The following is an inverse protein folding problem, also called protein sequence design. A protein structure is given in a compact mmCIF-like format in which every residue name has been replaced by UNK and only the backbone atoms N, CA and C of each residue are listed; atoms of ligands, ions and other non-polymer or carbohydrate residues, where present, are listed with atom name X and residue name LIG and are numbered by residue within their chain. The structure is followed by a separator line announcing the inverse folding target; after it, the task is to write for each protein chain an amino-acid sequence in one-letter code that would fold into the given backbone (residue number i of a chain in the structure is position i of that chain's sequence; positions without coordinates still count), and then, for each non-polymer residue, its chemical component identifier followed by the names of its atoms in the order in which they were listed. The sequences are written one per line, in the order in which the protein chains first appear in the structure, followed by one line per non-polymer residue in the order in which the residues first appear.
data_IF_758731938300
#
_entry.id   IF_758731938300
#
_cell.length_a   1.000
_cell.length_b   1.000
_cell.length_c   1.000
_cell.angle_alpha   90.00
_cell.angle_beta   90.00
_cell.angle_gamma   90.00
#
_symmetry.space_group_name_H-M   'P 1'
#
loop_
_entity.id
_entity.type
_entity.pdbx_description
1 polymer ?
#
# COMPACT_ATOMS: atom_id res chain seq x y z
N UNK A 1 17.78 8.93 11.16
CA UNK A 1 16.47 8.07 12.16
C UNK A 1 15.38 7.54 11.33
N UNK A 2 15.23 6.54 10.83
CA UNK A 2 14.02 6.00 9.82
C UNK A 2 13.03 6.35 10.32
N UNK A 3 11.98 6.76 9.81
CA UNK A 3 10.74 6.63 10.72
C UNK A 3 9.89 5.34 10.26
N UNK A 4 9.62 4.89 11.24
CA UNK A 4 8.41 3.70 11.35
C UNK A 4 7.13 3.97 11.18
N UNK A 5 6.65 3.66 10.22
CA UNK A 5 4.96 2.97 10.04
C UNK A 5 4.60 1.91 10.95
N UNK A 6 3.92 2.20 11.93
CA UNK A 6 2.62 1.03 12.89
C UNK A 6 1.29 0.42 12.25
N UNK A 7 0.91 -0.65 12.13
CA UNK A 7 -0.10 -0.84 11.45
C UNK A 7 -0.68 -1.88 11.77
N UNK A 8 -1.79 -2.22 12.81
CA UNK A 8 -2.72 -3.25 13.33
C UNK A 8 -2.34 -4.55 11.81
N UNK A 9 -2.16 -5.42 12.28
CA UNK A 9 -2.29 -6.61 11.20
C UNK A 9 -3.00 -6.80 10.97
N UNK A 10 -4.62 -6.74 11.97
CA UNK A 10 -5.90 -6.87 11.15
C UNK A 10 -6.77 -5.48 10.54
N UNK A 11 -6.13 -4.61 10.37
CA UNK A 11 -6.58 -3.87 9.33
C UNK A 11 -6.62 -3.93 8.05
N UNK A 12 -7.98 -3.45 7.85
CA UNK A 12 -8.47 -3.35 7.09
C UNK A 12 -9.26 -1.90 6.04
N UNK A 13 -9.33 -1.92 4.89
CA UNK A 13 -9.40 -0.52 4.15
C UNK A 13 -10.74 0.03 4.48
N UNK A 14 -10.91 1.72 4.75
CA UNK A 14 -12.34 1.85 4.87
C UNK A 14 -12.98 2.39 3.49
N UNK A 15 -13.73 2.63 3.53
CA UNK A 15 -14.21 3.90 1.90
C UNK A 15 -13.65 4.68 1.96
N UNK A 16 -12.82 5.72 2.86
CA UNK A 16 -11.84 7.04 2.35
C UNK A 16 -10.77 6.53 2.31
N UNK A 17 -10.37 5.30 2.29
CA UNK A 17 -9.16 4.55 1.98
C UNK A 17 -9.19 4.70 0.42
N UNK A 18 -10.57 3.93 -0.08
CA UNK A 18 -10.29 3.42 -1.60
C UNK A 18 -10.72 4.28 -2.11
N UNK A 19 -11.27 5.38 -1.77
CA UNK A 19 -11.34 6.64 -2.16
C UNK A 19 -9.83 7.57 -2.53
N UNK A 20 -9.43 7.45 -1.92
CA UNK A 20 -7.38 7.97 -2.11
C UNK A 20 -6.53 7.55 -2.73
N UNK A 21 -6.96 5.36 -1.97
CA UNK A 21 -6.74 4.52 -3.07
C UNK A 21 -6.73 5.11 -4.98
N UNK A 22 -8.24 5.28 -5.31
CA UNK A 22 -8.55 5.67 -6.50
C UNK A 22 -8.03 6.80 -6.99
N UNK A 23 -8.11 7.64 -5.89
CA UNK A 23 -7.46 9.13 -6.41
C UNK A 23 -5.77 9.48 -6.93
N UNK A 24 -5.26 8.47 -5.72
CA UNK A 24 -3.18 8.21 -5.80
C UNK A 24 -3.41 7.23 -7.38
N UNK A 25 -4.44 6.64 -7.30
CA UNK A 25 -3.88 5.35 -8.42
C UNK A 25 -4.94 5.14 -9.46
N UNK A 26 -4.89 6.45 -10.09
CA UNK A 26 -6.20 6.08 -11.19
C UNK A 26 -6.06 5.25 -12.31
N UNK A 27 -7.17 4.99 -12.99
CA UNK A 27 -6.87 3.41 -14.02
C UNK A 27 -5.82 2.83 -14.36
N UNK A 28 -5.12 4.17 -15.31
CA UNK A 28 -3.82 3.34 -15.80
C UNK A 28 -2.26 3.32 -14.57
N UNK A 29 -2.41 3.84 -13.77
CA UNK A 29 -1.77 3.06 -12.56
C UNK A 29 -2.13 2.33 -11.83
N UNK A 30 -3.26 1.54 -11.86
CA UNK A 30 -3.55 0.62 -10.86
C UNK A 30 -2.64 -0.63 -10.99
N UNK A 31 -2.44 -1.14 -12.08
CA UNK A 31 -0.77 -2.14 -12.53
C UNK A 31 -0.17 -1.61 -11.63
N UNK A 32 0.52 -0.56 -11.34
CA UNK A 32 1.64 0.11 -10.25
C UNK A 32 1.41 -0.57 -8.44
N UNK A 33 -0.09 -0.28 -8.60
CA UNK A 33 -1.01 -1.03 -6.89
C UNK A 33 -0.84 -2.11 -7.03
N UNK A 34 -1.24 -2.88 -8.06
CA UNK A 34 -0.69 -4.26 -7.73
C UNK A 34 0.04 -5.18 -7.54
N UNK A 35 1.36 -4.50 -8.34
CA UNK A 35 2.89 -4.86 -8.07
C UNK A 35 3.29 -4.21 -6.55
N UNK A 36 2.88 -2.56 -5.99
CA UNK A 36 3.11 -2.25 -4.71
C UNK A 36 2.20 -3.04 -3.69
N UNK A 37 0.89 -3.94 -3.81
CA UNK A 37 0.75 -4.91 -3.15
C UNK A 37 1.13 -6.02 -2.86
N UNK A 38 2.08 -6.60 -4.01
CA UNK A 38 2.95 -7.80 -3.99
C UNK A 38 3.95 -7.61 -3.29
N UNK A 39 4.97 -6.53 -3.10
CA UNK A 39 6.30 -5.89 -2.23
C UNK A 39 5.35 -5.53 -0.88
N UNK A 40 4.31 -4.95 -0.92
CA UNK A 40 4.03 -5.25 0.51
C UNK A 40 3.26 -6.54 1.50
N UNK A 41 3.28 -7.55 0.69
CA UNK A 41 2.91 -8.37 0.67
C UNK A 41 4.23 -9.91 1.16
N UNK A 42 5.05 -9.12 0.55
CA UNK A 42 6.20 -10.04 1.58
C UNK A 42 6.86 -10.40 2.86
N UNK A 43 6.64 -11.58 3.03
CA UNK A 43 6.52 -11.30 4.82
C UNK A 43 7.53 -11.55 5.17
N UNK A 44 8.56 -12.23 4.53
CA UNK A 44 10.69 -12.18 4.72
C UNK A 44 11.45 -10.80 3.99
N UNK A 45 10.37 -9.64 4.11
CA UNK A 45 10.96 -8.54 3.47
C UNK A 45 11.82 -7.97 5.20
N UNK A 46 12.87 -7.51 4.27
CA UNK A 46 13.66 -6.60 5.43
C UNK A 46 13.51 -5.57 6.20
N UNK A 47 12.23 -4.86 5.11
CA UNK A 47 12.09 -3.49 5.46
C UNK A 47 10.84 -3.84 6.63
N UNK A 48 10.16 -4.85 6.86
CA UNK A 48 8.93 -5.48 7.20
C UNK A 48 9.27 -6.14 8.67
N UNK A 49 8.43 -6.02 9.72
CA UNK A 49 8.78 -6.37 11.37
C UNK A 49 7.40 -6.89 11.96
N UNK A 50 6.88 -7.86 12.69
CA UNK A 50 5.79 -8.18 12.95
C UNK A 50 6.16 -8.37 14.34
N UNK A 51 5.26 -7.97 15.19
CA UNK A 51 5.10 -7.88 16.73
C UNK A 51 4.22 -7.49 17.31
N UNK A 52 3.58 -8.32 18.32
CA UNK A 52 2.33 -8.10 19.10
C UNK A 52 0.81 -7.60 18.51
N UNK A 53 0.76 -7.98 17.69
CA UNK A 53 -0.28 -7.94 17.00
C UNK A 53 -0.05 -6.49 16.04
N UNK A 54 0.93 -5.63 15.77
CA UNK A 54 1.15 -4.93 14.86
C UNK A 54 2.62 -5.20 13.88
N UNK A 55 2.40 -5.15 13.02
CA UNK A 55 3.31 -4.63 11.80
C UNK A 55 3.96 -3.50 11.17
N UNK A 56 5.63 -3.45 11.87
CA UNK A 56 5.81 -2.28 11.68
C UNK A 56 7.08 -2.40 10.25
N UNK A 57 6.91 -0.89 9.61
CA UNK A 57 7.91 -1.05 8.41
C UNK A 57 8.41 0.24 8.55
N UNK A 58 9.78 -0.04 8.31
CA UNK A 58 10.65 0.89 8.11
C UNK A 58 10.76 1.76 6.62
N UNK A 59 10.06 2.74 6.57
CA UNK A 59 9.53 3.91 5.91
C UNK A 59 10.76 3.63 4.61
N UNK A 60 12.12 4.28 4.77
CA UNK A 60 13.12 4.36 4.30
C UNK A 60 13.51 3.01 3.31
N UNK A 61 13.57 1.93 3.86
CA UNK A 61 14.11 0.87 3.41
C UNK A 61 12.95 0.44 2.45
N UNK A 62 11.60 0.72 2.72
CA UNK A 62 10.13 0.20 1.87
C UNK A 62 10.11 1.23 0.71
N UNK A 63 10.90 2.51 1.25
CA UNK A 63 10.46 3.00 -0.04
C UNK A 63 11.26 2.86 -1.34
N UNK A 64 12.64 2.76 -0.99
CA UNK A 64 13.69 1.86 -1.63
C UNK A 64 13.56 0.72 -2.14
N UNK A 65 13.40 -0.10 -1.44
CA UNK A 65 12.53 -1.01 -2.44
C UNK A 65 11.40 -1.20 -3.26
N UNK A 66 10.21 -0.52 -2.78
CA UNK A 66 9.54 0.10 -3.79
C UNK A 66 10.00 0.88 -5.09
N UNK A 67 10.78 1.70 -5.26
CA UNK A 67 11.89 1.89 -6.45
C UNK A 67 12.29 1.39 -7.00
N UNK A 68 13.11 0.53 -6.47
CA UNK A 68 13.88 -0.93 -6.77
C UNK A 68 12.79 -1.64 -7.76
N UNK A 69 11.83 -2.30 -7.31
CA UNK A 69 10.82 -3.27 -7.84
C UNK A 69 9.76 -2.81 -8.40
N UNK A 70 9.06 -1.42 -8.45
CA UNK A 70 8.28 -0.99 -9.06
C UNK A 70 8.54 0.30 -9.99
N UNK A 71 8.79 1.48 -9.25
CA UNK A 71 9.11 2.57 -9.87
C UNK A 71 9.35 3.67 -8.86
N UNK A 72 10.47 4.67 -8.89
CA UNK A 72 10.00 6.05 -8.60
C UNK A 72 8.99 6.60 -8.00
N UNK A 73 8.15 6.94 -9.20
CA UNK A 73 6.68 7.40 -8.71
C UNK A 73 5.78 6.34 -8.07
N UNK A 74 6.13 5.09 -8.09
CA UNK A 74 5.53 4.21 -7.02
C UNK A 74 5.56 4.68 -5.52
N UNK A 75 6.80 5.08 -5.18
CA UNK A 75 7.54 5.36 -4.32
C UNK A 75 6.87 6.75 -3.62
N UNK A 76 6.68 7.67 -4.79
CA UNK A 76 6.31 9.06 -3.98
C UNK A 76 4.90 8.35 -4.02
N UNK A 77 4.02 7.97 -4.77
CA UNK A 77 2.44 7.34 -4.43
C UNK A 77 2.48 6.77 -2.94
N UNK A 78 3.18 6.09 -2.94
CA UNK A 78 3.67 5.30 -1.89
C UNK A 78 3.55 6.31 -0.20
N UNK A 79 4.49 6.97 -0.58
CA UNK A 79 4.65 8.57 0.67
C UNK A 79 3.33 9.22 0.81
N UNK A 80 2.80 9.97 -0.40
CA UNK A 80 1.14 10.32 -0.62
C UNK A 80 0.00 9.36 0.51
N UNK A 81 0.46 7.90 -0.02
CA UNK A 81 -0.54 7.39 0.96
C UNK A 81 -0.38 7.27 2.42
N UNK A 82 0.99 7.16 3.02
CA UNK A 82 1.19 7.12 4.02
C UNK A 82 1.13 8.74 4.92
N UNK A 83 0.80 9.46 3.84
CA UNK A 83 0.90 10.86 4.66
C UNK A 83 -0.86 11.02 4.87
N UNK A 84 -1.45 10.73 3.92
CA UNK A 84 -2.97 10.34 4.28
C UNK A 84 -3.48 9.52 5.06
N UNK A 85 -2.21 8.90 5.87
CA UNK A 85 -3.01 7.20 7.43
C UNK A 85 -3.39 6.51 7.06
N UNK A 86 -3.03 6.45 5.35
CA UNK A 86 -3.31 5.13 5.22
C UNK A 86 -2.96 3.97 5.22
N UNK A 87 -3.12 2.63 5.80
CA UNK A 87 -2.41 1.27 6.45
C UNK A 87 -1.80 0.49 5.35
N UNK A 88 -0.62 0.85 5.42
CA UNK A 88 0.18 -0.35 4.77
C UNK A 88 -0.44 -1.82 4.38
N UNK A 89 -0.68 -2.24 6.25
CA UNK A 89 -1.08 -3.60 6.48
C UNK A 89 -2.46 -3.82 5.49
N UNK A 90 -2.92 -2.51 5.49
CA UNK A 90 -4.72 -2.96 5.22
C UNK A 90 -4.83 -2.97 3.53
N UNK A 91 -3.43 -1.78 2.83
CA UNK A 91 -3.35 -2.44 0.89
C UNK A 91 -3.04 -3.55 1.06
N UNK A 92 -2.14 -4.32 1.69
CA UNK A 92 -1.60 -5.30 1.40
C UNK A 92 -2.90 -6.58 1.30
N UNK A 93 -3.15 -6.46 2.65
CA UNK A 93 -4.29 -8.10 3.20
C UNK A 93 -5.82 -7.90 2.36
N UNK A 94 -5.84 -6.41 2.08
CA UNK A 94 -7.71 -6.22 2.00
C UNK A 94 -8.11 -6.82 0.65
N UNK A 95 -9.15 -7.48 0.36
CA UNK A 95 -9.26 -7.98 -1.03
C UNK A 95 -10.25 -6.79 -1.36
N UNK A 96 -9.99 -6.49 -3.01
CA UNK A 96 -9.92 -5.18 -3.91
C UNK A 96 -10.45 -6.24 -5.31
N UNK A 97 -11.22 -5.16 -5.54
CA UNK A 97 -11.27 -4.93 -6.91
C UNK A 97 -11.03 -3.80 -7.56
N UNK A 98 -10.11 -4.25 -8.67
CA UNK A 98 -9.16 -2.99 -9.41
C UNK A 98 -9.44 -3.26 -10.81
N UNK A 99 -10.65 -2.35 -11.11
CA UNK A 99 -11.29 -2.33 -12.59
C UNK A 99 -9.73 -1.48 -13.47
N UNK A 100 -9.56 -2.44 -14.50
CA UNK A 100 -7.90 -1.90 -14.87
C UNK A 100 -8.08 -1.39 -16.47
N UNK A 101 -9.37 -0.91 -16.52
CA UNK A 101 -10.19 -0.01 -17.87
C UNK A 101 -11.45 1.23 -17.11
N UNK A 102 -11.75 2.03 -18.03
CA UNK A 102 -12.68 2.87 -17.43
C UNK A 102 -12.74 3.76 -16.33
N UNK A 103 -13.97 4.30 -15.42
CA UNK A 103 -13.84 4.81 -14.50
C UNK A 103 -14.15 4.62 -13.72
N UNK A 104 -14.90 3.53 -13.19
CA UNK A 104 -14.90 2.98 -12.08
C UNK A 104 -13.66 2.56 -10.82
N UNK A 105 -14.50 3.24 -9.73
CA UNK A 105 -13.17 3.28 -8.85
C UNK A 105 -12.98 2.11 -8.38
N UNK A 106 -11.71 2.07 -7.32
CA UNK A 106 -11.42 0.93 -6.57
C UNK A 106 -12.28 0.58 -5.59
N UNK A 107 -12.69 -0.87 -5.40
CA UNK A 107 -13.51 -1.16 -4.35
C UNK A 107 -13.10 -2.30 -3.61
N UNK A 108 -13.83 -2.70 -2.63
CA UNK A 108 -14.17 -3.80 -1.85
C UNK A 108 -14.19 -5.24 -3.30
N UNK A 109 -13.33 -6.18 -2.51
CA UNK A 109 -13.83 -7.50 -3.29
C UNK A 109 -14.88 -8.25 -2.44
N UNK A 110 -16.16 -7.95 -2.63
CA UNK A 110 -17.59 -8.75 -1.51
C UNK A 110 -17.61 -10.43 -2.20
#
# INVERSE_FOLDING_TARGET
MTALIACPVTSQLTEDNLTTLSLIFPAPSRPQLIELRRVLSMRDASFRTYGSGVVTFDKDALLHEVALKCSKKTAERLSHLVAHGVCLQAIASTPLRMPLKGTDPISLKV
#
